data_IF_662796348692
#
_entry.id   IF_662796348692
#
_cell.length_a   1.000
_cell.length_b   1.000
_cell.length_c   1.000
_cell.angle_alpha   90.00
_cell.angle_beta   90.00
_cell.angle_gamma   90.00
#
_symmetry.space_group_name_H-M   'P 1'
#
loop_
_entity.id
_entity.type
_entity.pdbx_description
1 polymer ?
#
# COMPACT_ATOMS: atom_id res chain seq x y z
N UNK A 1 -7.78 -49.04 44.23
CA UNK A 1 -6.81 -48.20 45.04
C UNK A 1 -5.37 -49.26 44.76
N UNK A 2 -4.65 -48.03 44.96
CA UNK A 2 -2.86 -48.70 45.07
C UNK A 2 -2.04 -48.52 43.53
N UNK A 3 -1.61 -47.27 43.43
CA UNK A 3 -0.45 -47.12 42.95
C UNK A 3 0.52 -47.51 43.47
N UNK A 4 1.50 -47.85 43.28
CA UNK A 4 3.26 -47.47 43.37
C UNK A 4 4.27 -48.12 42.29
N UNK A 5 5.27 -47.34 42.02
CA UNK A 5 6.74 -47.38 41.80
C UNK A 5 7.68 -47.95 41.44
N UNK A 6 8.19 -47.92 40.35
CA UNK A 6 9.77 -48.07 40.57
C UNK A 6 10.35 -48.89 39.50
N UNK A 7 11.46 -49.21 38.56
CA UNK A 7 12.68 -48.41 38.46
C UNK A 7 13.15 -48.75 37.07
N UNK A 8 13.86 -47.54 36.58
CA UNK A 8 15.25 -47.50 35.98
C UNK A 8 15.70 -48.69 35.27
N UNK A 9 16.73 -48.91 34.00
CA UNK A 9 17.43 -47.86 32.74
C UNK A 9 18.16 -48.45 32.29
N UNK A 10 18.05 -48.46 31.22
CA UNK A 10 19.56 -48.99 30.58
C UNK A 10 18.67 -49.14 28.81
N UNK A 11 19.67 -49.08 27.38
CA UNK A 11 20.15 -48.06 27.03
C UNK A 11 19.70 -47.15 25.76
N UNK A 12 19.90 -46.05 25.48
CA UNK A 12 20.62 -45.47 24.90
C UNK A 12 20.58 -45.30 23.36
N UNK A 13 20.01 -44.91 22.71
CA UNK A 13 19.98 -44.31 20.98
C UNK A 13 19.49 -43.10 21.21
N UNK A 14 20.50 -42.10 20.97
CA UNK A 14 20.23 -40.43 20.70
C UNK A 14 19.44 -40.22 19.92
N UNK A 15 18.31 -39.41 20.52
CA UNK A 15 17.28 -38.61 19.60
C UNK A 15 18.13 -37.39 19.56
N UNK A 16 18.93 -37.05 18.18
CA UNK A 16 18.87 -35.32 18.02
C UNK A 16 17.43 -35.11 17.46
N UNK A 17 16.87 -34.49 18.45
CA UNK A 17 15.77 -33.35 18.31
C UNK A 17 16.62 -32.24 17.12
N UNK A 18 15.61 -32.48 15.66
CA UNK A 18 16.12 -31.75 15.27
C UNK A 18 16.12 -30.56 15.99
N UNK A 19 16.72 -29.48 15.77
CA UNK A 19 16.33 -27.35 16.13
C UNK A 19 14.92 -27.56 15.52
N UNK A 20 13.60 -27.49 16.58
CA UNK A 20 12.85 -26.49 15.52
C UNK A 20 13.29 -24.69 15.53
N UNK A 21 13.34 -25.13 14.12
CA UNK A 21 13.58 -23.73 13.69
C UNK A 21 12.29 -22.39 14.13
N UNK A 22 13.47 -22.13 14.88
CA UNK A 22 12.45 -20.39 15.59
C UNK A 22 11.93 -19.64 14.38
N UNK A 23 10.79 -19.71 13.75
CA UNK A 23 10.21 -18.73 13.42
C UNK A 23 10.46 -17.63 13.83
N UNK A 24 11.25 -16.66 13.93
CA UNK A 24 11.58 -15.82 14.91
C UNK A 24 10.43 -14.80 14.82
N UNK A 25 10.02 -14.21 16.02
CA UNK A 25 8.76 -13.55 15.55
C UNK A 25 9.10 -11.85 15.44
N UNK A 26 8.03 -11.77 14.31
CA UNK A 26 8.56 -10.46 13.93
C UNK A 26 7.81 -9.02 14.57
N UNK A 27 8.39 -8.26 15.16
CA UNK A 27 8.11 -7.74 16.01
C UNK A 27 7.35 -6.53 15.07
N UNK A 28 6.34 -5.99 15.41
CA UNK A 28 5.66 -4.70 14.86
C UNK A 28 5.59 -3.56 15.86
N UNK A 29 6.05 -2.17 15.16
CA UNK A 29 5.73 -1.40 15.84
C UNK A 29 4.86 -0.09 14.63
N UNK A 30 3.55 0.45 15.91
CA UNK A 30 2.85 1.19 15.57
C UNK A 30 3.44 2.62 16.05
N UNK A 31 3.65 3.07 14.85
CA UNK A 31 3.51 4.45 14.86
C UNK A 31 2.83 5.82 14.00
N UNK A 32 2.64 7.13 14.28
CA UNK A 32 2.20 7.89 13.78
C UNK A 32 2.61 9.13 13.76
N UNK A 33 2.34 10.01 12.88
CA UNK A 33 2.92 11.60 12.68
C UNK A 33 1.97 12.51 13.55
N UNK A 34 1.46 11.92 14.05
CA UNK A 34 0.57 12.59 15.80
C UNK A 34 1.58 12.69 16.66
N UNK A 35 2.78 12.04 16.89
CA UNK A 35 3.82 11.73 17.85
C UNK A 35 4.89 13.11 17.31
N UNK A 36 5.69 13.66 18.69
CA UNK A 36 6.96 14.28 18.69
C UNK A 36 7.76 13.71 17.51
N UNK A 37 8.34 14.67 16.72
CA UNK A 37 9.56 13.96 15.77
C UNK A 37 10.51 13.50 16.77
N UNK A 38 10.68 13.69 17.70
CA UNK A 38 11.91 13.74 18.79
C UNK A 38 11.74 12.13 19.14
N UNK A 39 10.55 11.76 19.36
CA UNK A 39 9.90 10.40 19.65
C UNK A 39 9.79 9.53 18.19
N UNK A 40 9.42 10.08 17.44
CA UNK A 40 9.71 8.96 16.35
C UNK A 40 10.83 8.41 15.99
N UNK A 41 12.20 9.22 16.12
CA UNK A 41 13.47 9.10 15.65
C UNK A 41 13.58 8.21 16.89
N UNK A 42 13.22 8.26 18.37
CA UNK A 42 13.41 7.02 19.40
C UNK A 42 13.48 5.73 19.00
N UNK A 43 11.74 5.91 18.25
CA UNK A 43 10.58 4.62 17.58
C UNK A 43 11.79 3.63 16.59
N UNK A 44 11.96 4.62 15.78
CA UNK A 44 13.00 3.99 14.70
C UNK A 44 14.42 3.28 14.99
N UNK A 45 15.51 4.14 15.85
CA UNK A 45 16.48 3.81 16.90
C UNK A 45 16.04 2.20 18.14
N UNK A 46 15.02 2.16 17.97
CA UNK A 46 14.70 1.09 19.12
C UNK A 46 14.60 -0.16 18.16
N UNK A 47 13.77 0.11 17.13
CA UNK A 47 13.41 -0.65 15.94
C UNK A 47 14.35 -1.43 15.22
N UNK A 48 15.09 -0.19 14.85
CA UNK A 48 16.64 -0.63 14.64
C UNK A 48 17.59 -1.57 15.30
N UNK A 49 17.51 -1.41 16.45
CA UNK A 49 18.81 -2.26 17.34
C UNK A 49 17.92 -3.66 17.63
N UNK A 50 16.31 -3.70 17.36
CA UNK A 50 16.04 -5.36 17.54
C UNK A 50 15.70 -5.56 15.91
N UNK A 51 16.39 -7.26 15.95
CA UNK A 51 16.08 -8.45 15.17
C UNK A 51 14.69 -8.48 14.54
N UNK A 52 14.49 -8.32 13.41
CA UNK A 52 13.24 -8.58 12.79
C UNK A 52 12.11 -7.09 13.02
N UNK A 53 12.47 -6.16 13.97
CA UNK A 53 11.69 -5.43 14.40
C UNK A 53 11.10 -3.98 13.19
N UNK A 54 9.75 -3.92 12.38
CA UNK A 54 9.32 -3.60 11.45
C UNK A 54 8.27 -2.15 11.99
N UNK A 55 8.84 -0.73 11.64
CA UNK A 55 7.13 0.08 11.92
C UNK A 55 6.47 0.73 10.69
N UNK A 56 5.50 0.71 11.57
CA UNK A 56 4.25 0.39 10.23
C UNK A 56 3.51 2.15 10.59
N UNK A 57 2.71 2.42 9.71
CA UNK A 57 1.69 3.87 9.68
C UNK A 57 0.59 3.49 9.12
N UNK A 58 -0.37 4.19 9.57
CA UNK A 58 -1.48 4.15 9.41
C UNK A 58 -1.78 4.03 7.52
N UNK A 59 -1.05 5.97 7.30
CA UNK A 59 -1.50 6.03 6.29
C UNK A 59 -0.47 7.30 6.02
N UNK A 60 -1.04 8.43 5.13
CA UNK A 60 -0.37 9.12 4.22
C UNK A 60 -0.57 10.41 4.81
N UNK A 61 0.12 11.65 5.19
CA UNK A 61 0.11 13.06 5.80
C UNK A 61 -0.66 13.53 4.93
N UNK A 62 -1.73 14.91 5.66
CA UNK A 62 -2.55 15.60 5.03
C UNK A 62 -2.37 16.96 4.98
N UNK A 63 -1.88 17.84 4.50
CA UNK A 63 -2.50 17.80 2.43
C UNK A 63 -0.48 17.16 2.64
N UNK A 64 -0.62 16.43 1.31
CA UNK A 64 0.32 16.38 0.27
C UNK A 64 0.83 14.73 -0.05
N UNK A 65 0.27 14.05 1.01
CA UNK A 65 0.14 12.22 0.41
C UNK A 65 1.76 11.78 0.30
N UNK A 66 2.32 11.09 -0.67
CA UNK A 66 3.39 10.03 -0.69
C UNK A 66 4.81 11.44 -0.55
N UNK A 67 4.74 12.42 -1.54
CA UNK A 67 5.64 13.44 -1.22
C UNK A 67 5.92 13.79 -0.03
N UNK A 68 4.45 14.11 0.90
CA UNK A 68 4.69 14.76 2.25
C UNK A 68 5.11 13.61 3.16
N UNK A 69 4.63 12.33 3.11
CA UNK A 69 5.43 11.17 3.93
C UNK A 69 6.59 10.95 3.61
N UNK A 70 7.37 11.34 2.42
CA UNK A 70 8.78 11.02 2.25
C UNK A 70 9.63 11.86 2.79
N UNK A 71 8.95 13.20 2.98
CA UNK A 71 9.71 14.24 3.54
C UNK A 71 10.10 14.62 5.03
N UNK A 72 8.48 14.08 5.84
CA UNK A 72 8.52 13.63 6.84
C UNK A 72 10.08 12.60 7.27
N UNK A 73 9.66 11.74 6.36
CA UNK A 73 10.11 10.24 6.80
C UNK A 73 11.93 10.43 6.93
N UNK A 74 12.26 10.69 5.92
CA UNK A 74 14.11 11.49 5.64
C UNK A 74 14.75 11.53 6.58
N UNK A 75 14.15 13.06 7.37
CA UNK A 75 14.76 13.54 8.40
C UNK A 75 14.85 12.75 9.63
N UNK A 76 13.87 11.45 9.82
CA UNK A 76 13.74 11.15 11.26
C UNK A 76 15.08 9.82 11.10
N UNK A 77 14.93 8.83 9.84
CA UNK A 77 16.05 8.08 9.60
C UNK A 77 16.83 8.50 8.94
N UNK A 78 17.62 9.40 8.93
CA UNK A 78 18.96 9.77 8.16
C UNK A 78 19.89 9.84 8.72
N UNK A 79 19.66 9.93 10.39
CA UNK A 79 20.67 10.05 11.31
C UNK A 79 21.41 8.71 11.87
N UNK A 80 20.52 7.15 11.09
CA UNK A 80 20.40 6.22 11.64
C UNK A 80 21.16 5.24 10.36
N UNK A 81 22.11 4.61 10.82
CA UNK A 81 23.32 3.65 9.55
C UNK A 81 22.01 2.95 8.92
N UNK A 82 22.43 2.63 7.11
CA UNK A 82 21.45 2.10 6.75
C UNK A 82 21.47 0.37 7.05
N UNK A 83 21.85 -0.10 8.12
CA UNK A 83 21.95 -1.42 8.52
C UNK A 83 20.61 -1.42 10.02
N UNK A 84 20.75 -0.45 9.83
CA UNK A 84 20.22 0.15 11.38
C UNK A 84 18.55 0.41 11.15
N UNK A 85 18.64 0.91 9.67
CA UNK A 85 16.92 1.07 9.31
C UNK A 85 15.81 0.42 9.39
N UNK A 86 14.85 0.30 9.96
CA UNK A 86 13.89 -0.38 10.47
C UNK A 86 12.90 -0.70 8.80
N UNK A 87 11.96 -1.63 8.48
CA UNK A 87 11.42 -2.02 7.33
C UNK A 87 10.68 -0.54 7.76
N UNK A 88 10.11 -0.07 6.91
CA UNK A 88 9.16 1.12 7.16
C UNK A 88 7.63 0.62 6.50
N UNK A 89 6.36 0.73 6.82
CA UNK A 89 5.59 0.02 6.43
C UNK A 89 4.07 0.86 6.33
N UNK A 90 3.48 1.20 5.23
CA UNK A 90 2.22 1.72 5.05
C UNK A 90 0.74 0.44 5.37
N UNK A 91 0.34 0.27 6.83
CA UNK A 91 -0.59 -0.80 7.17
C UNK A 91 -1.49 -0.43 7.55
N UNK A 92 -2.71 -0.08 7.11
CA UNK A 92 -4.12 0.66 7.59
C UNK A 92 -4.84 -0.51 7.86
N UNK A 93 -4.91 -1.76 7.57
CA UNK A 93 -5.25 -3.07 7.85
C UNK A 93 -5.43 -3.29 9.02
N UNK A 94 -4.02 -3.66 9.13
CA UNK A 94 -2.71 -3.44 10.62
C UNK A 94 -3.47 -2.75 11.55
N UNK A 95 -3.63 -1.50 11.57
CA UNK A 95 -4.13 -1.02 12.50
C UNK A 95 -5.71 -0.64 12.99
N UNK A 96 -6.69 -1.18 11.76
CA UNK A 96 -8.11 -1.78 11.85
C UNK A 96 -7.96 -2.52 12.63
N UNK A 97 -7.95 -3.80 12.13
CA UNK A 97 -7.58 -5.50 12.82
C UNK A 97 -7.06 -5.29 14.07
N UNK A 98 -6.11 -4.02 14.45
CA UNK A 98 -5.72 -4.24 15.97
C UNK A 98 -6.45 -3.52 16.74
N UNK A 99 -7.64 -2.30 16.08
CA UNK A 99 -8.39 -1.66 16.57
C UNK A 99 -7.12 -0.35 17.49
N UNK A 100 -6.58 -0.16 16.86
CA UNK A 100 -4.95 1.01 16.91
C UNK A 100 -5.67 2.07 17.05
N UNK A 101 -6.52 3.42 17.58
CA UNK A 101 -6.41 4.81 17.65
C UNK A 101 -5.22 5.68 18.58
N UNK A 102 -4.38 5.35 19.36
CA UNK A 102 -3.24 5.66 19.99
C UNK A 102 -1.61 4.77 19.91
N UNK A 103 -0.83 5.80 19.62
CA UNK A 103 0.25 5.17 19.30
C UNK A 103 1.80 5.90 20.52
N UNK A 104 2.93 5.10 20.71
CA UNK A 104 3.39 4.26 20.56
C UNK A 104 2.44 2.44 20.91
N UNK A 105 2.58 1.76 19.85
CA UNK A 105 1.96 0.20 20.19
C UNK A 105 3.19 -0.77 19.71
N UNK A 106 3.45 -1.67 20.51
CA UNK A 106 4.30 -2.69 20.22
C UNK A 106 3.59 -4.18 20.15
N UNK A 107 3.56 -4.59 19.02
CA UNK A 107 2.94 -5.73 18.97
C UNK A 107 3.95 -7.28 18.64
N UNK A 108 4.15 -8.10 19.74
CA UNK A 108 5.33 -9.50 19.59
C UNK A 108 3.80 -10.65 19.47
N UNK A 109 3.93 -11.50 18.97
CA UNK A 109 3.12 -12.71 19.04
C UNK A 109 1.69 -12.56 19.39
N UNK A 110 1.30 -11.38 18.91
CA UNK A 110 -0.26 -11.10 19.12
C UNK A 110 -0.81 -10.59 20.34
N UNK A 111 0.67 -10.27 21.05
CA UNK A 111 0.61 -9.25 22.41
C UNK A 111 0.90 -7.85 22.23
N UNK A 112 0.21 -6.80 22.61
CA UNK A 112 0.22 -5.55 22.23
C UNK A 112 0.50 -4.89 23.49
N UNK A 113 1.35 -4.08 23.65
CA UNK A 113 1.69 -3.26 24.90
C UNK A 113 1.70 -1.60 24.30
N UNK A 114 0.76 -0.87 24.76
CA UNK A 114 1.26 0.56 24.60
C UNK A 114 2.49 1.00 25.32
N UNK A 115 3.69 1.91 24.43
CA UNK A 115 4.73 2.13 25.04
C UNK A 115 4.71 4.09 25.14
N UNK A 116 5.30 4.04 26.99
CA UNK A 116 5.19 5.40 27.09
C UNK A 116 3.75 6.46 26.84
N UNK A 117 3.47 7.97 26.68
CA UNK A 117 3.07 8.37 26.33
C UNK A 117 2.47 8.59 25.10
N UNK A 118 0.97 7.95 25.07
CA UNK A 118 0.34 7.90 24.01
C UNK A 118 -0.18 8.94 22.63
N UNK A 119 -0.45 9.12 21.73
CA UNK A 119 -0.38 10.07 20.86
C UNK A 119 -1.54 9.60 19.82
N UNK A 120 -2.71 10.71 19.71
CA UNK A 120 -3.70 10.11 18.59
C UNK A 120 -2.74 9.74 17.11
N UNK A 121 -3.51 8.72 16.19
CA UNK A 121 -3.15 8.66 15.14
C UNK A 121 -3.84 9.51 13.98
N UNK A 122 -2.77 10.48 13.42
CA UNK A 122 -3.30 11.71 12.90
C UNK A 122 -3.85 11.30 10.87
N UNK A 123 -3.02 10.42 10.72
CA UNK A 123 -2.83 10.10 8.94
C UNK A 123 -3.98 9.40 8.86
N UNK A 124 -4.85 10.00 7.70
CA UNK A 124 -5.87 9.48 7.47
C UNK A 124 -5.22 7.95 7.06
N UNK A 125 -6.61 6.89 7.35
CA UNK A 125 -6.13 5.57 6.18
C UNK A 125 -6.05 5.91 4.94
N UNK A 126 -5.63 5.36 4.00
CA UNK A 126 -5.84 5.95 2.66
C UNK A 126 -6.72 4.95 2.11
N UNK A 127 -7.12 3.75 1.94
CA UNK A 127 -8.54 3.34 1.96
C UNK A 127 -9.61 3.77 2.20
N UNK A 128 -9.54 4.31 3.35
CA UNK A 128 -10.78 5.13 4.35
C UNK A 128 -11.49 6.07 3.90
N UNK A 129 -9.79 7.37 3.15
CA UNK A 129 -9.47 8.80 2.73
C UNK A 129 -9.78 8.41 1.49
N UNK A 130 -9.44 7.71 0.71
CA UNK A 130 -9.54 7.59 -0.79
C UNK A 130 -11.00 7.22 -0.70
N UNK A 131 -11.87 6.41 -0.07
CA UNK A 131 -13.14 6.34 0.17
C UNK A 131 -13.71 7.39 0.20
N UNK A 132 -13.48 8.26 1.78
CA UNK A 132 -14.23 9.33 2.20
C UNK A 132 -13.86 10.41 1.35
N UNK A 133 -13.21 10.61 0.61
CA UNK A 133 -12.88 11.76 -0.09
C UNK A 133 -13.57 11.11 -2.03
N UNK A 134 -13.54 9.97 -2.11
CA UNK A 134 -14.64 9.50 -2.73
C UNK A 134 -16.06 9.81 -2.74
N UNK A 135 -16.60 9.32 -0.85
CA UNK A 135 -17.95 9.81 -0.58
C UNK A 135 -18.43 10.88 -0.03
N UNK A 136 -17.36 11.51 0.57
CA UNK A 136 -17.71 12.91 1.16
C UNK A 136 -17.76 14.00 0.25
N UNK A 137 -17.34 13.56 -0.95
CA UNK A 137 -17.84 14.50 -2.14
C UNK A 137 -19.60 13.16 -2.02
N UNK A 138 -20.64 14.00 -2.21
CA UNK A 138 -21.61 13.30 -2.33
C UNK A 138 -22.01 12.60 -3.48
N UNK A 139 -22.51 11.27 -4.06
CA UNK A 139 -22.81 10.67 -5.22
C UNK A 139 -23.33 11.69 -6.28
N UNK A 140 -23.76 13.11 -6.03
CA UNK A 140 -23.61 14.56 -7.36
C UNK A 140 -22.84 14.41 -7.44
N UNK A 141 -21.78 15.24 -6.27
CA UNK A 141 -20.64 16.12 -6.41
C UNK A 141 -19.43 16.10 -6.49
N UNK A 142 -19.02 14.30 -6.51
CA UNK A 142 -17.94 13.50 -7.25
C UNK A 142 -18.58 13.48 -8.87
N UNK A 143 -19.89 12.97 -8.65
CA UNK A 143 -20.19 12.74 -10.22
C UNK A 143 -20.70 13.84 -10.79
N UNK A 144 -20.57 15.35 -10.31
CA UNK A 144 -19.98 16.31 -10.82
C UNK A 144 -18.98 16.76 -11.30
N UNK A 145 -17.90 17.01 -10.25
CA UNK A 145 -16.63 16.72 -10.57
C UNK A 145 -15.52 16.17 -11.53
N UNK A 146 -16.49 14.57 -11.61
CA UNK A 146 -15.76 13.67 -12.79
C UNK A 146 -16.41 13.99 -13.55
N UNK A 147 -17.67 14.19 -13.77
CA UNK A 147 -18.45 15.12 -14.98
C UNK A 147 -18.12 16.10 -15.75
N UNK A 148 -17.13 17.05 -14.24
CA UNK A 148 -17.07 18.43 -15.07
C UNK A 148 -15.58 18.01 -15.69
N UNK A 149 -14.65 17.06 -15.13
CA UNK A 149 -13.39 17.13 -15.59
C UNK A 149 -13.61 15.79 -16.70
N UNK A 150 -14.32 14.76 -16.61
CA UNK A 150 -14.81 13.85 -18.10
C UNK A 150 -15.02 15.20 -19.08
N UNK A 151 -14.22 14.53 -20.01
CA UNK A 151 -14.59 14.85 -21.46
C UNK A 151 -16.80 15.13 -21.64
N UNK A 152 -16.82 16.06 -21.66
CA UNK A 152 -18.30 16.23 -22.19
C UNK A 152 -18.16 15.72 -23.73
N UNK A 153 -17.24 15.35 -24.79
CA UNK A 153 -17.14 14.39 -25.83
C UNK A 153 -17.04 13.07 -25.53
N UNK A 154 -17.94 12.28 -25.98
CA UNK A 154 -17.46 10.70 -25.64
C UNK A 154 -16.15 10.87 -26.88
N UNK A 155 -14.98 10.64 -25.92
CA UNK A 155 -13.81 9.96 -26.40
C UNK A 155 -14.05 8.69 -26.96
N UNK A 156 -13.82 7.78 -28.25
CA UNK A 156 -14.04 6.63 -28.00
C UNK A 156 -12.90 6.27 -26.86
N UNK A 157 -13.52 4.91 -26.11
CA UNK A 157 -12.36 4.12 -25.51
C UNK A 157 -11.17 4.01 -26.30
N UNK A 158 -10.01 3.83 -25.67
CA UNK A 158 -8.84 2.83 -26.30
C UNK A 158 -8.97 1.76 -26.78
N UNK A 159 -8.09 1.77 -28.51
CA UNK A 159 -8.59 0.64 -28.99
C UNK A 159 -8.61 -0.71 -28.16
N UNK A 160 -9.25 -1.74 -28.16
CA UNK A 160 -8.70 -3.15 -27.73
C UNK A 160 -7.32 -3.63 -28.08
N UNK A 161 -6.84 -4.35 -27.38
CA UNK A 161 -5.21 -4.78 -26.87
C UNK A 161 -4.64 -6.30 -28.64
N UNK A 162 -4.41 -6.15 -29.61
CA UNK A 162 -4.52 -6.93 -30.38
C UNK A 162 -3.48 -8.29 -30.04
N UNK A 163 -2.03 -7.87 -29.24
CA UNK A 163 -1.19 -8.41 -28.86
C UNK A 163 -0.49 -7.90 -27.32
N UNK A 164 -0.11 -8.67 -26.52
CA UNK A 164 0.49 -8.41 -25.39
C UNK A 164 1.62 -7.34 -25.35
N UNK A 165 1.70 -6.89 -24.57
CA UNK A 165 2.50 -5.55 -24.40
C UNK A 165 2.62 -5.40 -23.06
N UNK A 166 4.30 -4.97 -22.73
CA UNK A 166 4.32 -4.95 -21.78
C UNK A 166 5.63 -3.75 -21.39
N UNK A 167 5.36 -2.86 -20.37
CA UNK A 167 6.61 -1.76 -20.14
C UNK A 167 6.35 -1.54 -18.77
N UNK A 168 8.09 -1.22 -18.15
CA UNK A 168 8.04 -0.97 -17.20
C UNK A 168 8.95 0.35 -16.93
N UNK A 169 8.11 1.10 -16.06
CA UNK A 169 8.95 1.98 -15.90
C UNK A 169 9.54 2.39 -14.51
N UNK A 170 10.61 2.92 -14.45
CA UNK A 170 11.44 3.11 -13.21
C UNK A 170 10.66 4.60 -12.66
N UNK A 171 9.73 4.54 -11.03
CA UNK A 171 9.34 5.34 -10.68
C UNK A 171 10.47 6.27 -9.85
N UNK A 172 11.82 6.80 -10.22
CA UNK A 172 12.77 7.35 -9.92
C UNK A 172 12.40 8.84 -10.13
N UNK A 173 12.45 9.65 -9.38
CA UNK A 173 11.83 10.93 -9.42
C UNK A 173 13.45 11.68 -9.48
N UNK A 174 12.98 13.02 -9.51
CA UNK A 174 14.22 13.96 -9.41
C UNK A 174 13.76 14.63 -7.88
N UNK A 175 14.39 14.78 -6.80
CA UNK A 175 13.67 16.29 -5.97
C UNK A 175 13.82 17.51 -6.69
N UNK A 176 12.63 18.24 -6.49
CA UNK A 176 12.32 19.53 -6.86
C UNK A 176 13.03 20.50 -6.19
N UNK A 177 13.15 20.69 -4.96
CA UNK A 177 13.96 21.22 -3.62
C UNK A 177 14.80 20.20 -2.76
N UNK A 178 15.96 21.03 -2.41
CA UNK A 178 15.83 20.38 -0.98
C UNK A 178 15.48 20.47 -0.23
N UNK A 179 15.38 19.05 0.35
CA UNK A 179 14.81 17.88 1.86
C UNK A 179 16.13 18.92 3.04
N UNK A 180 15.66 19.69 4.15
CA UNK A 180 16.05 20.66 4.69
C UNK A 180 15.61 19.59 6.41
N UNK A 181 16.51 19.35 7.37
CA UNK A 181 15.93 19.23 8.53
C UNK A 181 15.97 21.05 9.56
N UNK A 182 14.86 20.68 10.69
CA UNK A 182 14.96 21.38 11.39
C UNK A 182 16.06 22.63 11.53
N UNK A 183 17.04 22.23 11.50
CA UNK A 183 18.28 22.45 12.07
C UNK A 183 18.96 23.90 10.59
N UNK A 184 18.35 23.31 9.70
CA UNK A 184 18.87 23.98 8.23
C UNK A 184 19.52 22.66 7.40
N UNK A 185 20.38 21.67 8.09
CA UNK A 185 20.86 21.21 7.47
C UNK A 185 20.15 20.35 5.89
N UNK A 186 20.64 20.19 5.15
CA UNK A 186 20.53 19.36 3.83
C UNK A 186 20.25 17.96 4.24
N UNK A 187 19.43 17.40 3.39
CA UNK A 187 19.37 15.60 3.75
C UNK A 187 18.80 15.33 2.66
N UNK A 188 18.40 15.65 1.76
CA UNK A 188 18.54 15.40 0.64
C UNK A 188 18.51 16.30 -0.38
N UNK A 189 19.77 16.54 -1.60
CA UNK A 189 19.87 18.11 -2.24
C UNK A 189 18.63 18.27 -3.62
N UNK A 190 17.97 18.82 -3.50
CA UNK A 190 17.89 19.38 -5.01
C UNK A 190 18.61 18.64 -6.01
N UNK A 191 17.48 18.26 -7.07
CA UNK A 191 18.10 17.23 -8.15
C UNK A 191 18.51 15.72 -7.95
N UNK A 192 18.41 15.61 -6.39
CA UNK A 192 18.77 13.93 -6.36
C UNK A 192 17.80 13.37 -6.51
N UNK A 193 17.80 11.93 -7.03
CA UNK A 193 17.18 11.01 -6.99
C UNK A 193 16.64 9.66 -6.53
N UNK A 194 15.23 10.50 -6.17
CA UNK A 194 14.73 8.62 -5.23
C UNK A 194 13.79 7.63 -6.03
N UNK A 195 13.95 6.94 -5.78
CA UNK A 195 12.68 5.75 -5.77
C UNK A 195 11.63 5.42 -4.74
N UNK A 196 10.66 5.81 -4.94
CA UNK A 196 9.64 5.88 -3.57
C UNK A 196 9.14 4.10 -3.73
N UNK A 197 8.99 3.49 -4.47
CA UNK A 197 8.74 2.41 -4.03
C UNK A 197 9.90 1.29 -3.33
N UNK A 198 11.01 1.33 -3.14
CA UNK A 198 12.22 1.48 -2.60
C UNK A 198 12.28 1.68 -1.16
N UNK A 199 11.42 2.77 -0.69
CA UNK A 199 11.03 3.09 0.72
C UNK A 199 9.95 2.34 1.39
N UNK A 200 8.99 2.46 0.22
CA UNK A 200 7.38 2.19 1.05
C UNK A 200 7.68 0.90 -0.07
N UNK A 201 7.95 -0.23 -0.20
CA UNK A 201 7.00 -1.41 -0.92
C UNK A 201 5.55 -1.73 -0.77
N UNK A 202 5.07 -1.39 -1.66
CA UNK A 202 3.32 -1.79 -2.13
C UNK A 202 3.10 -2.54 -3.31
N UNK A 203 2.93 -3.47 -3.16
CA UNK A 203 2.24 -4.58 -4.28
C UNK A 203 0.43 -4.46 -4.28
N UNK A 204 0.17 -3.25 -5.18
CA UNK A 204 -1.12 -2.83 -5.75
C UNK A 204 -1.08 -2.73 -7.38
N UNK A 205 -2.16 -3.26 -7.90
CA UNK A 205 -2.91 -3.76 -9.15
C UNK A 205 -3.65 -2.78 -9.09
N UNK A 206 -3.64 -2.10 -10.69
CA UNK A 206 -4.77 -1.10 -11.23
C UNK A 206 -4.97 -2.50 -12.52
N UNK A 207 -6.22 -2.67 -12.65
CA UNK A 207 -7.16 -2.95 -13.95
C UNK A 207 -7.96 -1.84 -14.73
N UNK A 208 -7.88 -1.91 -15.43
CA UNK A 208 -8.06 -0.97 -16.31
C UNK A 208 -8.77 -1.67 -17.14
N UNK A 209 -10.09 -1.09 -17.69
CA UNK A 209 -10.92 -1.61 -19.00
C UNK A 209 -11.95 -0.67 -19.84
N UNK A 210 -11.91 -1.18 -20.65
CA UNK A 210 -13.31 -0.40 -21.10
C UNK A 210 -14.89 -1.58 -20.84
N UNK A 211 -15.23 -0.38 -20.01
CA UNK A 211 -16.66 -1.24 -19.74
C UNK A 211 -17.81 -1.49 -20.41
N UNK A 212 -18.02 -1.00 -21.21
CA UNK A 212 -18.78 -1.24 -22.55
C UNK A 212 -18.45 -2.42 -23.48
N UNK A 213 -16.84 -3.11 -23.51
CA UNK A 213 -16.86 -4.40 -24.24
C UNK A 213 -16.58 -5.61 -23.47
N UNK A 214 -17.51 -6.86 -23.57
CA UNK A 214 -17.47 -7.71 -22.94
C UNK A 214 -16.35 -9.10 -22.87
N UNK A 215 -15.98 -8.58 -23.96
CA UNK A 215 -14.55 -9.85 -23.68
C UNK A 215 -13.95 -9.01 -22.85
N UNK A 216 -13.27 -7.69 -22.70
CA UNK A 216 -12.45 -6.75 -21.52
C UNK A 216 -12.89 -6.96 -19.94
N UNK A 217 -14.31 -7.27 -19.63
CA UNK A 217 -14.97 -6.85 -18.59
C UNK A 217 -14.40 -9.03 -18.17
N UNK A 218 -14.66 -9.95 -19.09
CA UNK A 218 -14.23 -11.19 -19.10
C UNK A 218 -12.88 -11.43 -18.44
N UNK A 219 -11.99 -11.03 -19.21
CA UNK A 219 -10.71 -10.83 -19.01
C UNK A 219 -10.03 -10.29 -17.78
N UNK A 220 -10.46 -9.01 -17.44
CA UNK A 220 -10.63 -8.30 -16.50
C UNK A 220 -11.00 -9.35 -15.10
N UNK A 221 -12.58 -9.84 -15.10
CA UNK A 221 -13.09 -11.07 -13.83
C UNK A 221 -11.51 -12.15 -13.99
N UNK A 222 -11.22 -13.00 -15.38
CA UNK A 222 -10.13 -13.51 -14.92
C UNK A 222 -8.83 -13.03 -14.14
N UNK A 223 -8.45 -11.91 -14.60
CA UNK A 223 -6.90 -11.57 -14.08
C UNK A 223 -7.08 -11.06 -12.90
N UNK A 224 -7.98 -10.43 -12.16
CA UNK A 224 -8.60 -10.51 -10.96
C UNK A 224 -7.92 -11.67 -9.62
N UNK A 225 -8.95 -12.72 -10.41
CA UNK A 225 -8.84 -13.84 -9.85
C UNK A 225 -7.53 -14.45 -9.59
N UNK A 226 -6.32 -14.19 -10.44
CA UNK A 226 -5.08 -14.26 -10.49
C UNK A 226 -3.76 -13.42 -9.95
N UNK A 227 -4.60 -12.70 -9.51
CA UNK A 227 -3.46 -11.35 -8.63
C UNK A 227 -3.68 -11.61 -7.33
N UNK A 228 -2.46 -11.60 -6.50
CA UNK A 228 -2.35 -11.72 -5.32
C UNK A 228 -2.20 -10.21 -4.85
N UNK A 229 -2.68 -9.13 -3.38
CA UNK A 229 -2.35 -7.91 -2.74
C UNK A 229 -3.56 -7.09 -3.70
N UNK A 230 -3.75 -6.10 -3.02
CA UNK A 230 -4.41 -4.94 -3.07
C UNK A 230 -4.83 -4.59 -4.57
N UNK A 231 -5.94 -4.73 -5.42
CA UNK A 231 -6.39 -4.58 -6.57
C UNK A 231 -7.51 -3.61 -6.69
N UNK A 232 -7.67 -2.88 -7.45
CA UNK A 232 -9.04 -2.05 -8.00
C UNK A 232 -9.01 -1.87 -9.49
N UNK A 233 -10.36 -1.61 -9.80
CA UNK A 233 -10.92 -1.38 -10.99
C UNK A 233 -11.36 0.02 -11.50
N UNK A 234 -10.84 0.12 -12.58
CA UNK A 234 -11.08 1.42 -13.44
C UNK A 234 -11.45 1.25 -14.77
N UNK A 235 -13.06 1.82 -14.91
CA UNK A 235 -13.30 1.97 -16.29
C UNK A 235 -13.17 3.08 -17.19
N UNK A 236 -12.72 2.86 -18.53
CA UNK A 236 -12.80 4.07 -19.35
C UNK A 236 -14.12 3.95 -20.35
N UNK A 237 -14.40 4.92 -21.13
CA UNK A 237 -15.24 4.83 -21.87
C UNK A 237 -16.65 5.66 -21.12
N UNK A 238 -17.85 5.16 -20.95
CA UNK A 238 -18.94 5.74 -20.07
C UNK A 238 -18.82 5.82 -18.66
N UNK A 239 -18.81 6.92 -17.91
CA UNK A 239 -18.54 7.47 -17.00
C UNK A 239 -19.62 6.31 -16.10
N UNK A 240 -19.31 5.55 -15.25
CA UNK A 240 -20.04 4.93 -14.51
C UNK A 240 -21.28 5.36 -13.88
N UNK A 241 -22.56 5.24 -14.18
CA UNK A 241 -23.67 5.81 -12.95
C UNK A 241 -23.79 4.44 -12.09
N UNK A 242 -23.82 4.81 -11.13
CA UNK A 242 -24.27 3.98 -9.95
C UNK A 242 -25.22 3.06 -10.33
N UNK A 243 -26.05 3.86 -10.39
CA UNK A 243 -27.98 3.40 -11.36
C UNK A 243 -27.55 2.12 -12.08
N UNK A 244 -26.49 2.33 -13.14
CA UNK A 244 -26.41 1.46 -14.20
C UNK A 244 -26.15 -0.35 -13.60
N UNK A 245 -27.40 -0.99 -13.39
CA UNK A 245 -27.40 -2.17 -12.64
C UNK A 245 -26.70 -3.14 -13.25
N UNK A 246 -26.16 -3.46 -14.55
CA UNK A 246 -24.57 -3.79 -14.58
C UNK A 246 -23.25 -3.88 -14.16
N UNK A 247 -23.19 -2.42 -14.10
CA UNK A 247 -21.72 -1.81 -13.13
C UNK A 247 -21.85 -2.49 -11.93
N UNK A 248 -23.47 -2.10 -11.07
CA UNK A 248 -23.10 -2.52 -9.45
C UNK A 248 -23.59 -4.34 -9.91
N UNK A 249 -23.89 -4.80 -10.55
CA UNK A 249 -24.29 -6.53 -10.44
C UNK A 249 -22.40 -7.13 -11.03
N UNK A 250 -21.15 -6.18 -11.87
CA UNK A 250 -19.98 -6.62 -12.21
C UNK A 250 -19.71 -6.16 -10.47
N UNK A 251 -19.40 -5.22 -10.07
CA UNK A 251 -18.62 -4.71 -8.91
C UNK A 251 -19.05 -5.67 -7.60
N UNK A 252 -20.38 -5.84 -7.59
CA UNK A 252 -20.50 -7.07 -6.89
C UNK A 252 -19.87 -8.28 -6.44
N UNK A 253 -20.15 -8.85 -7.89
CA UNK A 253 -19.42 -9.62 -8.42
C UNK A 253 -18.31 -10.03 -8.44
N UNK A 254 -17.13 -9.03 -8.50
CA UNK A 254 -15.68 -8.80 -8.59
C UNK A 254 -15.60 -8.32 -6.93
N UNK A 255 -16.41 -8.09 -6.02
CA UNK A 255 -16.02 -7.47 -4.57
C UNK A 255 -15.23 -6.32 -4.74
N UNK A 256 -15.19 -5.35 -5.64
CA UNK A 256 -14.70 -4.40 -5.59
C UNK A 256 -15.08 -3.60 -6.32
N UNK A 257 -15.42 -2.01 -6.10
CA UNK A 257 -15.68 -1.06 -6.91
C UNK A 257 -15.25 -0.77 -8.05
N UNK A 258 -16.03 -0.40 -9.03
CA UNK A 258 -15.60 0.24 -10.27
C UNK A 258 -15.64 1.52 -10.38
N UNK A 259 -14.27 2.23 -10.63
CA UNK A 259 -14.13 3.54 -10.41
C UNK A 259 -14.16 4.11 -11.81
N UNK A 260 -14.69 5.54 -12.24
CA UNK A 260 -13.81 6.30 -13.61
C UNK A 260 -12.26 6.41 -13.83
N UNK A 261 -11.72 5.74 -15.05
CA UNK A 261 -10.78 6.39 -15.23
C UNK A 261 -10.53 7.97 -15.59
N UNK A 262 -9.61 8.38 -14.75
CA UNK A 262 -8.64 9.63 -15.04
C UNK A 262 -7.95 9.64 -16.37
N UNK A 263 -8.67 10.62 -17.15
CA UNK A 263 -7.85 10.92 -18.60
C UNK A 263 -6.51 10.78 -18.28
N UNK A 264 -6.04 11.69 -17.91
CA UNK A 264 -4.41 12.17 -17.98
C UNK A 264 -3.66 11.03 -17.08
N UNK A 265 -4.55 9.92 -16.52
CA UNK A 265 -3.63 8.47 -16.71
C UNK A 265 -3.30 7.99 -17.78
N UNK A 266 -3.97 8.08 -18.41
CA UNK A 266 -3.89 7.30 -19.85
C UNK A 266 -2.13 8.08 -20.39
N UNK A 267 -2.38 9.30 -20.53
CA UNK A 267 -0.92 10.15 -20.69
C UNK A 267 0.65 9.73 -20.11
N UNK A 268 -0.01 9.61 -18.51
CA UNK A 268 1.28 9.38 -17.75
C UNK A 268 1.77 7.96 -17.59
N UNK A 269 0.93 6.51 -18.00
CA UNK A 269 1.24 5.63 -17.53
C UNK A 269 1.45 5.12 -19.35
N UNK A 270 1.15 5.56 -20.62
CA UNK A 270 1.03 5.83 -21.85
C UNK A 270 0.27 4.47 -22.33
N UNK A 271 -0.39 4.45 -21.64
CA UNK A 271 -1.84 3.43 -22.42
C UNK A 271 -2.69 3.65 -23.52
N UNK A 272 -2.16 3.02 -24.45
CA UNK A 272 -3.24 2.94 -25.59
C UNK A 272 -3.86 1.49 -26.22
N UNK A 273 -3.91 1.01 -25.59
CA UNK A 273 -5.20 -0.37 -25.78
C UNK A 273 -5.41 -0.81 -24.01
N UNK A 274 -6.58 -1.27 -24.45
CA UNK A 274 -7.39 -1.98 -23.56
C UNK A 274 -7.30 -3.59 -23.38
N UNK A 275 -7.83 -4.06 -21.93
CA UNK A 275 -7.24 -3.93 -20.82
C UNK A 275 -6.03 -3.84 -20.60
N UNK A 276 -5.69 -3.07 -19.54
CA UNK A 276 -4.38 -2.65 -18.60
C UNK A 276 -4.49 -3.02 -17.72
N UNK A 277 -2.96 -3.13 -16.88
CA UNK A 277 -2.47 -3.69 -15.70
C UNK A 277 -1.57 -2.72 -15.13
N UNK A 278 -1.83 -1.84 -14.50
CA UNK A 278 -0.67 -1.05 -14.04
C UNK A 278 -0.69 -1.58 -12.49
N UNK A 279 1.08 -2.51 -11.76
CA UNK A 279 0.95 -2.85 -11.17
C UNK A 279 2.54 -2.02 -10.14
N UNK A 280 2.66 -2.33 -9.06
CA UNK A 280 3.66 -1.94 -8.38
C UNK A 280 3.99 -3.22 -7.90
N UNK A 281 5.91 -3.08 -7.99
CA UNK A 281 6.26 -4.10 -7.34
C UNK A 281 7.39 -3.37 -6.59
N UNK A 282 8.18 -4.25 -6.06
CA UNK A 282 9.18 -3.72 -4.62
C UNK A 282 10.50 -2.40 -5.44
N UNK A 283 10.79 -2.44 -6.84
CA UNK A 283 11.28 -1.07 -7.43
C UNK A 283 10.87 -0.43 -8.39
N UNK A 284 9.68 -1.41 -9.16
CA UNK A 284 8.90 -0.75 -10.49
C UNK A 284 7.66 -0.71 -10.93
N UNK A 285 7.42 -0.27 -11.27
CA UNK A 285 5.69 0.07 -11.86
C UNK A 285 6.04 -1.14 -13.40
N UNK A 286 4.80 -2.28 -13.55
CA UNK A 286 5.05 -2.88 -14.79
C UNK A 286 3.49 -2.13 -15.05
N UNK A 287 3.79 -1.95 -16.48
CA UNK A 287 2.30 -1.73 -17.22
C UNK A 287 2.39 -3.03 -18.13
N UNK A 288 0.82 -3.63 -18.30
CA UNK A 288 0.68 -4.71 -19.15
C UNK A 288 -0.72 -4.55 -19.71
N UNK A 289 -0.71 -4.44 -21.15
CA UNK A 289 -1.74 -4.49 -21.79
C UNK A 289 -1.89 -6.12 -22.60
N UNK A 290 -3.21 -6.71 -22.62
CA UNK A 290 -3.32 -7.72 -23.19
C UNK A 290 -4.34 -8.22 -24.16
N UNK A 291 -4.52 -8.54 -24.97
CA UNK A 291 -5.84 -9.19 -25.69
C UNK A 291 -6.87 -9.43 -24.64
N UNK A 292 -7.79 -9.50 -24.95
CA UNK A 292 -9.42 -10.09 -23.93
C UNK A 292 -9.77 -10.55 -24.28
#
# INVERSE_FOLDING_TARGET
MRCLFKLRALMGIGLALGSLSSAQATVTRYVSFGMPDALLKAQFRAAGSQQETRVIFRGLPEPGGYPAFIRRLVPLIQDLPKNERPPIGLDPAAFEQAGIGTVPVLEVDQERKAEGRQYPVTEPDPRIHMRKTLAALTPTEWRRALLKEAPQERKPPLPSATSESRLTVDPVFRLPQSIMDTGGRVLAAAGETANPLTLLPSEVSLLILDIDDQRQREAVVQRLNSIQGDTWVLAAGRTPGIQDSKIQKLSDHMKTPILPLPQRWLDQFRISHLPVEVRTTNSKIEIRQWPP
#
